data_IF_500325752893
#
_entry.id   IF_500325752893
#
_cell.length_a   1.000
_cell.length_b   1.000
_cell.length_c   1.000
_cell.angle_alpha   90.00
_cell.angle_beta   90.00
_cell.angle_gamma   90.00
#
_symmetry.space_group_name_H-M   'P 1'
#
loop_
_entity.id
_entity.type
_entity.pdbx_description
1 polymer ?
#
# COMPACT_ATOMS: atom_id res chain seq x y z
N UNK A 1 12.99 -31.85 6.54
CA UNK A 1 12.16 -32.05 5.90
C UNK A 1 12.98 -32.91 4.61
N UNK A 2 13.41 -31.93 3.83
CA UNK A 2 14.18 -32.27 2.05
C UNK A 2 15.08 -32.95 2.60
N UNK A 3 15.99 -33.12 3.40
CA UNK A 3 17.11 -34.45 3.90
C UNK A 3 16.23 -36.03 4.06
N UNK A 4 15.16 -35.84 4.72
CA UNK A 4 14.60 -37.30 5.25
C UNK A 4 13.90 -37.37 4.08
N UNK A 5 13.71 -36.85 3.04
CA UNK A 5 12.98 -37.36 1.89
C UNK A 5 14.21 -37.37 0.15
N UNK A 6 15.63 -37.36 1.16
CA UNK A 6 16.74 -37.15 -0.45
C UNK A 6 16.12 -36.58 -1.21
N UNK A 7 16.24 -35.29 -0.76
CA UNK A 7 15.66 -34.00 -2.15
C UNK A 7 17.01 -33.12 -1.82
N UNK A 8 17.55 -32.67 -2.89
CA UNK A 8 18.70 -32.17 -2.58
C UNK A 8 18.05 -30.67 -3.23
N UNK A 9 16.91 -30.87 -4.34
CA UNK A 9 16.61 -29.51 -4.62
C UNK A 9 14.74 -29.61 -4.83
N UNK A 10 14.11 -28.49 -4.50
CA UNK A 10 12.28 -28.43 -4.52
C UNK A 10 12.44 -26.91 -5.61
N UNK A 11 11.25 -27.22 -6.38
CA UNK A 11 10.36 -25.74 -7.02
C UNK A 11 10.20 -25.29 -5.93
N UNK A 12 10.46 -23.90 -6.08
CA UNK A 12 9.84 -22.62 -5.29
C UNK A 12 9.49 -21.51 -6.25
N UNK A 13 8.20 -21.02 -5.37
CA UNK A 13 7.76 -19.80 -6.38
C UNK A 13 9.37 -18.75 -6.31
N UNK A 14 9.28 -18.32 -7.49
CA UNK A 14 10.30 -16.85 -7.45
C UNK A 14 9.58 -15.95 -6.60
N UNK A 15 10.47 -15.06 -5.86
CA UNK A 15 10.32 -13.72 -4.98
C UNK A 15 9.91 -12.64 -5.85
N UNK A 16 8.13 -12.33 -5.89
CA UNK A 16 7.96 -11.22 -6.68
C UNK A 16 8.79 -9.73 -6.74
N UNK A 17 8.81 -9.22 -7.91
CA UNK A 17 9.65 -7.77 -8.21
C UNK A 17 8.59 -6.83 -8.06
N UNK A 18 8.89 -6.15 -6.98
CA UNK A 18 7.58 -5.00 -6.48
C UNK A 18 8.53 -3.79 -6.88
N UNK A 19 8.01 -3.29 -8.25
CA UNK A 19 8.28 -1.72 -8.83
C UNK A 19 7.61 -0.40 -7.53
N UNK A 20 8.19 0.40 -7.23
CA UNK A 20 7.49 1.59 -6.18
C UNK A 20 7.78 2.73 -6.91
N UNK A 21 6.96 3.66 -6.94
CA UNK A 21 7.70 4.88 -7.17
C UNK A 21 6.87 5.83 -6.52
N UNK A 22 7.33 7.09 -5.98
CA UNK A 22 6.61 8.58 -5.62
C UNK A 22 6.05 9.47 -6.63
N UNK A 23 4.93 10.17 -6.33
CA UNK A 23 4.49 10.92 -7.24
C UNK A 23 4.56 12.09 -6.60
N UNK A 24 4.35 13.21 -7.66
CA UNK A 24 4.10 14.90 -6.47
C UNK A 24 5.18 15.38 -6.76
N UNK A 25 4.73 17.13 -7.28
CA UNK A 25 5.53 18.31 -7.64
C UNK A 25 5.99 18.46 -6.03
N UNK A 26 5.50 18.46 -4.72
CA UNK A 26 5.35 18.46 -3.32
C UNK A 26 6.60 17.71 -2.63
N UNK A 27 6.68 16.23 -3.37
CA UNK A 27 7.21 15.05 -2.49
C UNK A 27 8.87 15.29 -3.03
N UNK A 28 9.71 15.00 -1.92
CA UNK A 28 11.28 14.91 -2.21
C UNK A 28 11.28 13.62 -1.21
N UNK A 29 12.61 13.36 -1.15
CA UNK A 29 13.10 12.04 -0.65
C UNK A 29 13.34 12.28 0.71
N UNK A 30 13.33 11.12 1.51
CA UNK A 30 13.79 11.58 2.89
C UNK A 30 15.10 11.41 3.19
N UNK A 31 15.01 12.54 3.99
CA UNK A 31 16.92 12.85 4.47
C UNK A 31 17.04 14.36 3.61
N UNK A 32 16.33 14.98 2.57
CA UNK A 32 16.84 15.91 1.63
C UNK A 32 15.81 17.10 2.66
N UNK A 33 16.69 17.93 2.52
CA UNK A 33 16.28 19.78 2.84
C UNK A 33 15.16 19.86 2.46
N UNK A 34 13.73 19.90 2.84
CA UNK A 34 12.37 20.47 2.78
C UNK A 34 12.12 21.68 3.02
N UNK A 35 11.41 22.50 2.51
CA UNK A 35 11.05 23.57 2.77
C UNK A 35 9.29 23.96 3.17
N UNK A 36 9.09 25.16 3.37
CA UNK A 36 7.17 24.75 3.59
C UNK A 36 5.96 24.24 2.54
N UNK A 37 7.00 24.14 1.49
CA UNK A 37 5.98 23.52 0.29
C UNK A 37 6.36 21.90 -0.42
N UNK A 38 7.26 21.10 0.56
CA UNK A 38 7.59 20.15 0.47
C UNK A 38 7.20 19.08 1.43
N UNK A 39 7.08 17.83 1.13
CA UNK A 39 6.74 17.17 2.16
C UNK A 39 7.39 15.71 1.61
N UNK A 40 8.44 15.53 2.81
CA UNK A 40 9.18 13.74 2.46
C UNK A 40 8.06 12.67 2.25
N UNK A 41 8.67 11.81 1.46
CA UNK A 41 8.42 10.84 0.71
C UNK A 41 7.38 9.70 1.98
N UNK A 42 7.39 10.06 3.39
CA UNK A 42 7.12 9.35 4.21
C UNK A 42 7.13 8.05 4.42
N UNK A 43 5.92 7.40 3.30
CA UNK A 43 5.16 6.11 3.45
C UNK A 43 6.06 5.34 2.76
N UNK A 44 7.02 5.83 1.84
CA UNK A 44 7.98 5.20 0.49
C UNK A 44 8.93 4.22 1.71
N UNK A 45 9.90 4.64 2.90
CA UNK A 45 10.73 3.75 3.48
C UNK A 45 9.88 2.48 4.17
N UNK A 46 8.64 2.52 4.83
CA UNK A 46 7.90 1.64 5.31
C UNK A 46 6.99 0.74 4.39
N UNK A 47 6.60 0.90 3.29
CA UNK A 47 6.27 0.16 2.46
C UNK A 47 7.24 -0.59 1.66
N UNK A 48 8.70 0.28 1.46
CA UNK A 48 9.51 -1.08 1.62
C UNK A 48 9.78 -1.85 2.04
N UNK A 49 9.94 -1.47 3.32
CA UNK A 49 10.16 -2.46 4.64
C UNK A 49 8.97 -3.31 4.41
N UNK A 50 7.64 -3.45 4.64
CA UNK A 50 6.49 -4.00 4.82
C UNK A 50 6.93 -5.02 3.48
N UNK A 51 7.39 -4.50 2.26
CA UNK A 51 7.65 -5.53 0.95
C UNK A 51 8.33 -6.83 1.22
N UNK A 52 9.17 -6.31 1.99
CA UNK A 52 10.70 -7.04 2.42
C UNK A 52 10.15 -8.37 3.27
N UNK A 53 9.25 -7.43 4.56
CA UNK A 53 8.36 -8.39 5.38
C UNK A 53 7.82 -9.44 4.98
N UNK A 54 6.95 -8.88 3.35
CA UNK A 54 6.15 -10.53 2.76
C UNK A 54 6.63 -11.33 2.35
N UNK A 55 7.98 -11.04 1.75
CA UNK A 55 8.62 -11.72 0.89
C UNK A 55 8.91 -11.31 -0.74
N UNK A 56 8.71 -10.06 -1.08
CA UNK A 56 8.70 -9.30 -1.92
C UNK A 56 10.34 -8.78 -1.85
N UNK A 57 10.63 -8.33 -3.20
CA UNK A 57 11.76 -8.14 -4.05
C UNK A 57 11.35 -6.55 -4.10
N UNK A 58 11.57 -5.55 -3.47
CA UNK A 58 11.30 -4.15 -3.81
C UNK A 58 12.28 -3.23 -4.42
N UNK A 59 12.05 -2.57 -5.30
CA UNK A 59 12.45 -1.94 -7.14
C UNK A 59 12.17 -0.34 -6.68
N UNK A 60 13.33 0.51 -5.58
CA UNK A 60 12.60 2.10 -5.72
C UNK A 60 12.74 2.74 -7.02
N UNK A 61 11.94 3.10 -7.40
CA UNK A 61 12.08 4.44 -8.69
C UNK A 61 12.78 5.61 -8.41
N UNK A 62 12.58 5.77 -7.02
CA UNK A 62 12.47 6.82 -6.46
C UNK A 62 11.39 7.76 -6.70
N UNK A 63 11.17 8.74 -7.02
CA UNK A 63 10.02 9.97 -7.21
C UNK A 63 9.91 10.43 -8.66
N UNK A 64 8.91 10.79 -9.24
CA UNK A 64 8.50 11.48 -10.14
C UNK A 64 7.79 12.63 -9.99
N UNK A 65 8.04 13.72 -10.29
CA UNK A 65 7.36 14.75 -10.29
C UNK A 65 6.34 14.50 -11.73
N UNK A 66 5.32 15.91 -11.46
CA UNK A 66 4.15 15.67 -11.89
C UNK A 66 4.08 16.06 -13.54
N UNK A 67 5.11 15.19 -14.31
CA UNK A 67 5.65 15.43 -15.48
C UNK A 67 5.50 14.12 -16.70
N UNK A 68 4.76 14.21 -17.42
CA UNK A 68 4.76 13.21 -18.46
C UNK A 68 6.00 12.44 -18.92
N UNK A 69 6.87 13.37 -19.06
CA UNK A 69 8.14 12.75 -19.37
C UNK A 69 8.94 11.55 -18.18
N UNK A 70 8.98 12.35 -17.28
CA UNK A 70 9.38 11.75 -16.32
C UNK A 70 8.49 10.17 -15.60
N UNK A 71 7.41 10.75 -15.49
CA UNK A 71 6.37 8.92 -15.69
C UNK A 71 6.52 8.14 -16.30
N UNK A 72 6.57 8.76 -17.87
CA UNK A 72 6.82 7.94 -18.24
C UNK A 72 8.30 6.92 -18.87
N UNK A 73 9.62 7.44 -18.53
CA UNK A 73 10.64 7.03 -18.27
C UNK A 73 10.63 5.82 -17.14
N UNK A 74 9.99 6.22 -15.98
CA UNK A 74 9.60 5.64 -14.47
C UNK A 74 9.27 4.31 -15.03
N UNK A 75 7.70 4.35 -15.57
CA UNK A 75 6.44 3.56 -16.39
C UNK A 75 7.14 2.42 -17.00
N UNK A 76 8.07 2.73 -18.15
CA UNK A 76 9.09 2.24 -18.79
C UNK A 76 9.43 0.86 -18.30
N UNK A 77 10.53 1.35 -17.25
CA UNK A 77 11.63 0.69 -15.94
C UNK A 77 10.17 -0.61 -15.85
N UNK A 78 9.22 -0.02 -15.46
CA UNK A 78 8.00 -0.50 -14.35
C UNK A 78 7.61 -2.40 -15.06
N UNK A 79 7.76 -2.43 -16.14
CA UNK A 79 7.53 -3.28 -17.19
C UNK A 79 8.53 -4.58 -16.67
N UNK A 80 9.18 -4.81 -15.96
CA UNK A 80 10.25 -5.78 -15.26
C UNK A 80 10.08 -5.73 -14.07
N UNK A 81 9.09 -5.52 -13.62
CA UNK A 81 8.28 -6.18 -12.24
C UNK A 81 7.19 -7.05 -12.33
N UNK A 82 6.87 -7.31 -11.62
CA UNK A 82 5.57 -8.56 -11.08
C UNK A 82 4.44 -7.59 -10.74
N UNK A 83 4.28 -6.32 -10.09
CA UNK A 83 3.58 -5.69 -9.63
C UNK A 83 4.46 -4.34 -9.82
N UNK A 84 3.82 -3.29 -10.00
CA UNK A 84 4.29 -1.58 -9.52
C UNK A 84 3.44 -0.93 -8.97
N UNK A 85 4.03 -0.68 -7.89
CA UNK A 85 2.99 0.37 -7.48
C UNK A 85 3.66 1.68 -7.41
N UNK A 86 2.42 2.94 -7.42
CA UNK A 86 2.31 4.08 -7.22
C UNK A 86 1.89 4.66 -6.09
N UNK A 87 3.05 5.61 -5.43
CA UNK A 87 2.26 6.44 -4.15
C UNK A 87 1.90 7.74 -4.52
N UNK A 88 0.81 8.03 -4.15
CA UNK A 88 0.04 9.22 -4.72
C UNK A 88 -0.01 9.41 -6.24
N UNK A 89 -0.45 10.32 -6.73
CA UNK A 89 -1.15 10.73 -7.90
C UNK A 89 -2.54 9.71 -8.35
N UNK A 90 -3.39 9.15 -7.52
CA UNK A 90 -4.43 8.47 -7.91
C UNK A 90 -5.18 9.18 -6.99
N UNK A 91 -4.90 10.58 -7.02
CA UNK A 91 -6.28 11.55 -6.56
C UNK A 91 -7.48 11.46 -8.18
N UNK A 92 -8.58 12.50 -7.29
CA UNK A 92 -9.53 12.22 -8.11
C UNK A 92 -9.71 13.59 -9.07
N UNK A 93 -8.76 14.35 -9.44
CA UNK A 93 -8.52 15.24 -10.23
C UNK A 93 -8.43 15.24 -11.36
N UNK A 94 -8.57 16.16 -12.01
CA UNK A 94 -8.65 16.36 -14.09
C UNK A 94 -7.05 16.11 -14.68
N UNK A 95 -6.37 16.41 -13.21
CA UNK A 95 -4.92 16.08 -13.52
C UNK A 95 -4.02 14.92 -13.07
N UNK A 96 -4.98 14.01 -13.22
CA UNK A 96 -4.09 12.53 -12.60
C UNK A 96 -3.26 12.48 -13.84
N UNK A 97 -2.00 12.38 -13.46
CA UNK A 97 -1.11 12.38 -14.64
C UNK A 97 -0.31 11.22 -14.62
N UNK A 98 -0.38 10.27 -13.57
CA UNK A 98 -0.35 8.92 -13.26
C UNK A 98 -1.33 8.14 -14.21
N UNK A 99 -2.54 8.13 -13.82
CA UNK A 99 -3.36 7.23 -14.53
C UNK A 99 -3.52 7.49 -15.99
N UNK A 100 -3.29 8.84 -16.78
CA UNK A 100 -3.59 9.01 -17.82
C UNK A 100 -2.30 8.70 -18.82
N UNK A 101 -0.91 8.74 -17.66
CA UNK A 101 0.48 8.14 -18.91
C UNK A 101 0.42 6.38 -18.90
N UNK A 102 -0.28 5.89 -17.44
CA UNK A 102 -0.65 4.30 -17.59
C UNK A 102 -1.45 3.85 -18.85
N UNK A 103 -2.56 4.57 -18.91
CA UNK A 103 -3.30 4.12 -20.12
C UNK A 103 -2.49 4.50 -21.35
N UNK A 104 -1.48 5.63 -21.60
CA UNK A 104 -0.69 5.76 -22.79
C UNK A 104 0.49 4.51 -23.24
N UNK A 105 0.72 3.74 -22.03
CA UNK A 105 1.54 2.23 -22.17
C UNK A 105 0.79 1.26 -21.96
N UNK A 106 -0.73 0.92 -21.72
CA UNK A 106 -1.42 0.04 -22.34
C UNK A 106 -2.17 -0.33 -20.98
N UNK A 107 -2.33 0.30 -19.86
CA UNK A 107 -2.72 -0.18 -18.94
C UNK A 107 -4.05 -0.22 -19.13
N UNK A 108 -4.58 -1.53 -18.56
CA UNK A 108 -6.05 -1.82 -18.46
C UNK A 108 -6.87 -1.90 -16.74
N UNK A 109 -7.67 -0.75 -16.42
CA UNK A 109 -7.62 -0.21 -15.29
C UNK A 109 -9.01 -1.72 -14.63
N UNK A 110 -8.97 -2.00 -13.83
CA UNK A 110 -9.96 -2.76 -13.20
C UNK A 110 -10.94 -2.12 -12.24
N UNK A 111 -10.48 -1.80 -11.49
CA UNK A 111 -11.05 -0.60 -10.19
C UNK A 111 -10.22 0.68 -10.03
N UNK A 112 -10.94 1.89 -9.65
CA UNK A 112 -10.94 2.71 -9.36
C UNK A 112 -11.86 3.13 -8.42
N UNK A 113 -11.35 3.64 -7.22
CA UNK A 113 -12.06 4.01 -5.87
C UNK A 113 -13.05 3.17 -5.46
N UNK A 114 -12.45 2.43 -4.30
CA UNK A 114 -13.24 1.76 -3.43
C UNK A 114 -14.14 2.57 -2.12
N UNK A 115 -15.37 2.12 -1.47
CA UNK A 115 -15.94 2.30 -0.53
C UNK A 115 -15.69 2.02 0.77
N UNK A 116 -13.84 2.34 0.75
CA UNK A 116 -13.50 2.66 2.44
C UNK A 116 -12.77 4.24 3.20
N UNK A 117 -12.33 4.26 4.71
CA UNK A 117 -11.88 5.08 5.01
C UNK A 117 -11.09 4.37 5.83
N UNK A 118 -9.57 4.74 6.06
CA UNK A 118 -9.26 5.80 4.79
C UNK A 118 -8.89 4.59 3.97
N UNK A 119 -8.37 5.33 2.20
CA UNK A 119 -7.93 4.59 1.42
C UNK A 119 -8.76 4.46 -0.07
N UNK A 120 -9.82 5.57 -0.01
CA UNK A 120 -10.51 5.51 -0.89
C UNK A 120 -10.54 5.26 -2.68
N UNK A 121 -9.21 6.55 -2.77
CA UNK A 121 -8.41 6.54 -3.63
C UNK A 121 -7.78 5.53 -4.48
N UNK A 122 -7.79 4.47 -3.90
CA UNK A 122 -7.24 3.03 -4.52
C UNK A 122 -7.52 3.29 -5.88
N UNK A 123 -6.64 2.77 -6.75
CA UNK A 123 -6.75 2.14 -7.92
C UNK A 123 -5.99 0.43 -8.31
N UNK A 124 -6.53 -0.22 -9.39
CA UNK A 124 -5.89 -1.60 -9.20
C UNK A 124 -6.11 -2.07 -11.01
N UNK A 125 -5.12 -2.74 -11.71
CA UNK A 125 -5.42 -3.28 -13.04
C UNK A 125 -4.36 -3.92 -13.39
N UNK A 126 -3.74 -3.52 -15.19
CA UNK A 126 -2.41 -4.56 -15.13
C UNK A 126 -2.14 -3.46 -16.71
N UNK A 127 -1.07 -3.96 -16.93
CA UNK A 127 -0.34 -3.29 -17.57
C UNK A 127 0.63 -4.41 -18.60
N UNK A 128 0.08 -4.91 -19.97
CA UNK A 128 0.94 -6.00 -20.25
C UNK A 128 1.14 -7.31 -19.20
N UNK A 129 1.65 -7.78 -18.83
CA UNK A 129 2.40 -8.67 -17.75
C UNK A 129 2.57 -8.40 -16.35
N UNK A 130 2.51 -7.05 -16.26
CA UNK A 130 2.91 -6.02 -14.88
C UNK A 130 1.26 -5.40 -14.01
N UNK A 131 1.30 -6.06 -12.82
CA UNK A 131 -0.10 -5.31 -12.24
C UNK A 131 0.38 -4.10 -12.09
N UNK A 132 -0.50 -3.23 -11.89
CA UNK A 132 -0.30 -1.79 -11.01
C UNK A 132 -1.35 -1.61 -9.76
N UNK A 133 -0.66 -0.88 -9.21
CA UNK A 133 -1.45 -0.87 -7.47
C UNK A 133 -0.97 0.82 -8.08
N UNK A 134 -2.02 1.74 -7.89
CA UNK A 134 -1.93 3.00 -6.97
C UNK A 134 -2.59 3.12 -5.65
N UNK A 135 -1.48 3.60 -4.70
CA UNK A 135 -1.91 3.84 -3.45
C UNK A 135 -1.84 5.33 -3.25
N UNK A 136 -3.09 5.27 -1.72
CA UNK A 136 -3.15 6.83 -1.76
C UNK A 136 -1.99 7.63 -1.66
N UNK A 137 -1.57 9.30 -1.72
CA UNK A 137 -1.11 9.96 -1.10
C UNK A 137 -0.49 10.05 0.41
N UNK A 138 -1.93 10.06 1.09
CA UNK A 138 -1.79 10.34 2.33
C UNK A 138 -1.32 8.76 2.90
N UNK A 139 0.20 9.68 4.17
CA UNK A 139 1.24 7.95 4.37
C UNK A 139 0.04 6.97 5.29
N UNK A 140 -0.54 7.30 6.44
CA UNK A 140 -1.61 6.61 6.79
C UNK A 140 -2.50 5.38 5.67
N UNK A 141 -3.18 6.02 4.64
CA UNK A 141 -4.45 5.58 3.89
C UNK A 141 -3.26 4.74 2.83
N UNK A 142 -1.69 4.77 2.54
CA UNK A 142 -1.45 3.94 1.44
C UNK A 142 -0.38 2.84 2.66
N UNK A 143 -0.17 3.28 3.80
CA UNK A 143 0.03 2.16 4.63
C UNK A 143 -1.16 0.83 5.16
N UNK A 144 -2.39 1.33 5.17
CA UNK A 144 -3.28 0.79 5.44
C UNK A 144 -3.55 0.12 3.94
N UNK A 145 -3.83 0.51 3.20
CA UNK A 145 -4.69 -0.06 1.52
C UNK A 145 -3.04 -0.88 1.48
N UNK A 146 -1.44 -1.11 2.11
CA UNK A 146 -0.55 -2.08 1.42
C UNK A 146 -1.03 -3.40 2.50
N UNK A 147 -1.28 -3.05 3.83
CA UNK A 147 -1.71 -4.42 4.86
C UNK A 147 -3.11 -5.02 4.37
N UNK A 148 -4.21 -4.21 3.47
CA UNK A 148 -5.17 -4.90 3.40
C UNK A 148 -4.97 -5.27 1.56
N UNK A 149 -4.56 -4.50 0.52
CA UNK A 149 -4.56 -5.25 -0.67
C UNK A 149 -2.71 -5.80 -1.08
N UNK A 150 -1.58 -4.96 -1.16
CA UNK A 150 -0.76 -5.06 -1.61
C UNK A 150 0.09 -6.27 -0.71
N UNK A 151 -0.14 -6.83 0.28
CA UNK A 151 0.50 -7.67 1.21
C UNK A 151 -0.44 -8.65 0.47
N UNK A 152 -1.50 -9.08 0.08
CA UNK A 152 -2.28 -9.98 -0.28
C UNK A 152 -1.93 -10.50 -1.42
N UNK A 153 -1.57 -9.24 -2.66
CA UNK A 153 -1.00 -9.10 -3.97
C UNK A 153 0.18 -9.99 -3.98
N UNK A 154 1.21 -9.68 -2.94
CA UNK A 154 2.35 -9.94 -2.96
C UNK A 154 2.71 -11.24 -2.31
N UNK A 155 1.74 -11.55 -1.97
CA UNK A 155 1.17 -13.52 -1.28
C UNK A 155 0.62 -14.54 -2.05
N UNK A 156 -0.21 -13.48 -3.47
CA UNK A 156 -0.99 -14.27 -4.44
C UNK A 156 0.18 -14.79 -5.47
N UNK A 157 1.30 -13.80 -5.31
CA UNK A 157 2.41 -13.46 -6.72
C UNK A 157 3.75 -14.85 -6.01
N UNK A 158 3.37 -15.09 -4.99
CA UNK A 158 4.43 -16.43 -4.41
C UNK A 158 3.68 -17.46 -4.33
N UNK A 159 2.20 -17.80 -4.70
CA UNK A 159 1.89 -18.54 -4.54
C UNK A 159 0.58 -18.93 -3.18
N UNK A 160 1.17 -18.16 -1.99
CA UNK A 160 0.74 -18.22 -0.68
C UNK A 160 -0.62 -17.87 -0.53
N UNK A 161 -1.50 -19.18 0.09
CA UNK A 161 -2.64 -18.74 0.36
C UNK A 161 -2.48 -17.58 1.75
N UNK A 162 -3.50 -16.88 1.36
CA UNK A 162 -3.22 -16.21 3.14
C UNK A 162 -4.91 -15.55 3.68
N UNK A 163 -4.82 -15.84 4.51
CA UNK A 163 -6.15 -15.64 5.32
C UNK A 163 -5.44 -14.61 6.45
N UNK A 164 -6.56 -13.68 6.46
CA UNK A 164 -6.30 -12.61 7.61
C UNK A 164 -7.00 -13.05 8.71
N UNK A 165 -6.47 -12.55 9.85
CA UNK A 165 -6.32 -12.93 10.78
C UNK A 165 -7.22 -11.77 11.74
N UNK A 166 -9.04 -12.51 11.78
CA UNK A 166 -9.86 -11.15 12.39
C UNK A 166 -10.02 -11.81 13.53
N UNK A 167 -10.55 -11.38 14.23
CA UNK A 167 -11.40 -11.20 15.72
C UNK A 167 -12.35 -10.21 15.86
N UNK A 168 -13.28 -10.83 16.54
CA UNK A 168 -14.71 -9.90 17.42
C UNK A 168 -13.83 -9.25 18.54
N UNK A 169 -13.93 -8.05 18.99
CA UNK A 169 -13.84 -7.47 19.88
C UNK A 169 -14.92 -6.25 20.20
N UNK A 170 -15.25 -5.80 21.64
CA UNK A 170 -16.11 -5.19 22.43
C UNK A 170 -15.35 -3.67 22.15
N UNK A 171 -15.74 -2.50 21.62
CA UNK A 171 -15.40 -0.83 21.54
C UNK A 171 -15.45 -0.33 22.64
N UNK A 172 -14.72 -0.04 23.65
CA UNK A 172 -14.92 0.69 24.62
C UNK A 172 -15.79 2.02 24.77
N UNK A 173 -15.64 2.66 23.59
CA UNK A 173 -16.60 3.80 23.31
C UNK A 173 -17.68 3.54 22.12
N UNK A 174 -18.54 4.33 21.66
CA UNK A 174 -19.63 4.01 21.21
C UNK A 174 -18.87 4.97 19.85
N UNK A 175 -19.53 4.95 18.23
CA UNK A 175 -18.85 5.33 17.26
C UNK A 175 -19.75 5.56 16.21
N UNK A 176 -19.96 7.03 16.06
CA UNK A 176 -20.99 6.99 14.61
C UNK A 176 -20.55 5.84 13.84
N UNK A 177 -21.00 5.73 12.95
CA UNK A 177 -21.35 4.77 11.67
C UNK A 177 -21.06 5.75 10.57
N UNK A 178 -20.30 4.85 9.44
CA UNK A 178 -19.93 6.47 8.35
C UNK A 178 -21.29 5.40 7.61
N UNK A 179 -21.85 5.89 6.86
CA UNK A 179 -22.50 5.08 5.83
C UNK A 179 -22.55 4.66 4.97
N UNK A 180 -21.65 4.72 4.31
CA UNK A 180 -21.30 4.21 2.96
C UNK A 180 -19.91 3.32 2.92
N UNK A 181 -19.06 3.65 3.69
CA UNK A 181 -17.57 3.01 3.44
C UNK A 181 -17.52 2.45 4.25
N UNK A 182 -16.65 1.57 4.13
CA UNK A 182 -16.00 0.34 5.62
C UNK A 182 -14.78 1.47 6.13
N UNK A 183 -14.94 1.48 7.42
CA UNK A 183 -13.88 2.20 7.82
C UNK A 183 -12.91 1.13 9.03
N UNK A 184 -11.70 1.73 8.84
CA UNK A 184 -10.62 0.81 8.85
C UNK A 184 -10.02 2.02 10.25
N UNK A 185 -10.40 1.74 11.17
CA UNK A 185 -10.11 2.57 12.33
C UNK A 185 -8.62 1.68 13.25
N UNK A 186 -8.38 2.54 13.70
CA UNK A 186 -6.93 2.22 14.70
C UNK A 186 -7.32 1.90 15.91
N UNK A 187 -6.54 1.30 16.56
CA UNK A 187 -6.51 1.30 17.93
C UNK A 187 -5.89 0.33 18.87
N UNK A 188 -5.96 0.61 20.26
CA UNK A 188 -5.17 -0.69 20.87
C UNK A 188 -6.29 -1.68 21.63
N UNK A 189 -5.93 -3.01 20.86
CA UNK A 189 -6.59 -4.39 22.09
C UNK A 189 -6.03 -4.34 23.51
N UNK A 190 -6.52 -5.01 24.22
CA UNK A 190 -6.45 -5.73 24.90
C UNK A 190 -7.28 -6.67 25.61
N UNK A 191 -7.20 -7.20 26.16
CA UNK A 191 -7.88 -8.77 27.18
C UNK A 191 -8.44 -8.37 28.37
N UNK A 192 -9.86 -8.02 28.21
CA UNK A 192 -10.54 -7.54 29.79
C UNK A 192 -10.31 -8.92 30.62
N UNK A 193 -10.03 -9.06 31.41
CA UNK A 193 -9.82 -10.65 32.56
C UNK A 193 -11.23 -10.11 33.53
N UNK A 194 -11.74 -8.76 33.71
CA UNK A 194 -13.30 -8.83 34.68
C UNK A 194 -14.52 -9.50 33.81
N UNK A 195 -14.17 -9.29 32.45
CA UNK A 195 -15.59 -10.15 31.10
C UNK A 195 -15.14 -11.21 30.55
N UNK A 196 -14.12 -11.09 30.58
CA UNK A 196 -12.90 -12.39 30.04
C UNK A 196 -13.12 -12.11 28.16
N UNK A 197 -12.82 -11.23 27.63
CA UNK A 197 -13.49 -10.80 26.17
C UNK A 197 -12.23 -9.85 25.93
N UNK A 198 -12.21 -9.66 24.51
CA UNK A 198 -11.04 -8.60 23.53
C UNK A 198 -11.62 -7.21 23.62
N UNK A 199 -11.34 -6.66 24.41
CA UNK A 199 -11.83 -4.81 24.13
C UNK A 199 -10.86 -4.23 22.75
N UNK A 200 -11.06 -3.05 22.26
CA UNK A 200 -10.67 -2.37 21.80
C UNK A 200 -11.29 -0.73 21.80
N UNK A 201 -9.33 0.04 22.36
CA UNK A 201 -10.22 1.47 22.29
C UNK A 201 -9.10 1.95 21.48
N UNK A 202 -10.08 2.91 20.30
CA UNK A 202 -9.57 3.35 19.30
C UNK A 202 -9.17 4.49 19.61
N UNK A 203 -7.90 4.73 19.04
CA UNK A 203 -6.85 6.05 18.81
C UNK A 203 -7.57 7.21 18.79
N UNK A 204 -7.33 8.89 19.56
CA UNK A 204 -8.01 9.48 19.47
C UNK A 204 -7.38 10.81 18.22
N UNK A 205 -6.41 10.53 17.85
CA UNK A 205 -6.25 10.65 16.30
C UNK A 205 -6.52 9.64 15.13
N UNK A 206 -7.48 9.97 14.00
CA UNK A 206 -7.70 8.96 13.17
C UNK A 206 -7.11 9.55 11.56
N UNK A 207 -6.78 10.84 12.32
CA UNK A 207 -6.30 11.33 10.34
C UNK A 207 -5.20 10.26 9.59
N UNK A 208 -5.93 10.33 8.15
CA UNK A 208 -4.93 10.08 7.64
C UNK A 208 -3.69 10.23 7.21
N UNK A 209 -3.48 11.48 7.49
CA UNK A 209 -2.12 12.04 7.46
C UNK A 209 -1.27 11.59 8.39
N UNK A 210 -1.19 11.54 9.13
CA UNK A 210 -0.37 11.47 10.88
C UNK A 210 -0.11 9.78 10.56
N UNK A 211 1.15 9.74 10.79
CA UNK A 211 2.25 8.94 11.22
C UNK A 211 2.49 8.18 12.93
N UNK A 212 1.93 8.89 12.93
CA UNK A 212 2.70 9.47 15.17
C UNK A 212 1.90 7.86 15.42
N UNK A 213 0.83 7.71 15.36
CA UNK A 213 0.18 6.81 16.15
C UNK A 213 0.63 4.99 15.65
N UNK A 214 1.35 4.90 14.28
CA UNK A 214 2.30 3.71 14.32
C UNK A 214 3.68 3.94 14.92
N UNK A 215 3.81 4.85 15.78
CA UNK A 215 5.25 4.60 16.26
C UNK A 215 5.45 4.63 17.92
N UNK A 216 4.20 4.05 18.14
CA UNK A 216 3.68 3.61 19.57
C UNK A 216 3.81 1.85 19.92
#
# INVERSE_FOLDING_TARGET
LMGVMNQRKIEVFKKPRIGILATGDEITEVGEKTNKYNQPASSKPSIISLIKNWGGDPIDFGIAKDKYMELSKKIKKAYKCDLFITIGGASVGKYDLIHSSLIKFGFKLDFWKIAMQPGKPMMFGSCKKTFVMGLPGNPVSALICSEIFLKKAIYALQGIKHEDFIINAILDNDISPNNFRKQYLRGNMYFDKSIGEMRVKLLKNQDSASLYPYSK
#
